data_IF_423084485815
#
_entry.id   IF_423084485815
#
_cell.length_a   1.000
_cell.length_b   1.000
_cell.length_c   1.000
_cell.angle_alpha   90.00
_cell.angle_beta   90.00
_cell.angle_gamma   90.00
#
_symmetry.space_group_name_H-M   'P 1'
#
loop_
_entity.id
_entity.type
_entity.pdbx_description
1 polymer ?
#
# COMPACT_ATOMS: atom_id res chain seq x y z
N UNK A 1 6.60 41.87 -7.10
CA UNK A 1 6.30 41.71 -5.94
C UNK A 1 5.86 40.22 -5.96
N UNK A 2 5.48 39.53 -6.59
CA UNK A 2 4.88 37.99 -6.85
C UNK A 2 6.41 36.78 -6.30
N UNK A 3 7.48 37.52 -6.69
CA UNK A 3 8.91 36.91 -6.64
C UNK A 3 9.20 36.48 -5.02
N UNK A 4 9.18 37.63 -4.10
CA UNK A 4 9.44 37.41 -2.78
C UNK A 4 8.46 36.58 -2.14
N UNK A 5 7.04 36.20 -2.77
CA UNK A 5 5.93 35.35 -2.28
C UNK A 5 5.91 34.33 -2.47
N UNK A 6 6.63 33.83 -3.76
CA UNK A 6 6.97 32.68 -3.90
C UNK A 6 8.02 32.23 -3.33
N UNK A 7 8.64 32.95 -3.22
CA UNK A 7 10.59 32.35 -2.58
C UNK A 7 9.86 32.00 -0.86
N UNK A 8 9.26 32.61 -0.66
CA UNK A 8 8.54 32.38 1.23
C UNK A 8 7.69 31.03 1.16
N UNK A 9 7.25 30.67 0.19
CA UNK A 9 6.38 29.76 0.20
C UNK A 9 7.29 28.24 -0.27
N UNK A 10 8.47 28.32 -1.22
CA UNK A 10 9.57 27.42 -1.31
C UNK A 10 9.90 27.13 0.08
N UNK A 11 10.74 28.72 0.75
CA UNK A 11 11.29 27.88 2.31
C UNK A 11 10.31 27.24 2.90
N UNK A 12 9.00 27.74 3.14
CA UNK A 12 7.76 27.31 3.97
C UNK A 12 8.07 25.82 3.64
N UNK A 13 7.98 25.08 1.77
CA UNK A 13 8.20 23.83 2.03
C UNK A 13 9.38 23.08 2.80
N UNK A 14 10.43 23.61 2.56
CA UNK A 14 11.81 23.15 3.17
C UNK A 14 11.86 22.77 4.04
N UNK A 15 11.27 23.96 4.99
CA UNK A 15 10.98 24.08 6.51
C UNK A 15 9.75 22.79 7.17
N UNK A 16 8.80 22.90 5.85
CA UNK A 16 7.77 21.56 6.54
C UNK A 16 7.98 20.36 6.65
N UNK A 17 9.39 20.35 5.81
CA UNK A 17 9.58 18.27 5.16
C UNK A 17 10.69 18.27 6.28
N UNK A 18 11.07 18.49 7.82
CA UNK A 18 12.02 17.90 8.33
C UNK A 18 13.35 18.59 7.70
N UNK A 19 13.30 19.66 7.50
CA UNK A 19 14.57 20.44 6.94
C UNK A 19 15.15 20.21 5.47
N UNK A 20 16.27 19.84 5.53
CA UNK A 20 17.47 19.93 4.18
C UNK A 20 17.91 18.57 4.24
N UNK A 21 17.76 17.77 5.32
CA UNK A 21 17.92 16.32 4.49
C UNK A 21 16.40 15.57 4.50
N UNK A 22 15.36 15.89 4.86
CA UNK A 22 13.64 15.54 4.70
C UNK A 22 13.71 15.66 3.26
N UNK A 23 14.10 16.69 2.63
CA UNK A 23 13.33 17.52 1.74
C UNK A 23 13.71 16.71 0.28
N UNK A 24 15.35 16.37 0.33
CA UNK A 24 15.58 15.63 -1.04
C UNK A 24 15.20 14.41 -1.05
N UNK A 25 15.41 13.99 0.37
CA UNK A 25 14.97 12.29 0.04
C UNK A 25 13.25 12.20 -0.34
N UNK A 26 12.15 13.54 0.19
CA UNK A 26 11.00 12.98 -0.68
C UNK A 26 10.95 13.55 -1.76
N UNK A 27 12.05 14.08 -2.78
CA UNK A 27 11.82 14.86 -3.91
C UNK A 27 12.52 13.42 -4.79
N UNK A 28 13.32 12.82 -4.16
CA UNK A 28 14.42 11.57 -4.98
C UNK A 28 13.31 10.11 -5.22
N UNK A 29 12.29 10.41 -3.89
CA UNK A 29 11.50 9.32 -3.66
C UNK A 29 9.93 8.93 -4.52
N UNK A 30 9.60 10.77 -4.31
CA UNK A 30 7.97 10.95 -4.89
C UNK A 30 8.31 11.90 -5.78
N UNK A 31 9.42 12.26 -6.40
CA UNK A 31 9.17 12.98 -7.99
C UNK A 31 7.92 14.83 -7.21
N UNK A 32 7.74 15.30 -6.05
CA UNK A 32 7.15 16.42 -5.83
C UNK A 32 7.28 16.54 -4.35
N UNK A 33 7.13 17.93 -4.28
CA UNK A 33 7.83 19.26 -3.69
C UNK A 33 6.45 19.28 -2.42
N UNK A 34 5.21 18.99 -2.83
CA UNK A 34 3.81 19.53 -2.15
C UNK A 34 3.66 19.01 -0.75
N UNK A 35 3.31 20.02 0.06
CA UNK A 35 3.51 19.49 1.49
C UNK A 35 1.75 19.39 2.15
N UNK A 36 1.47 18.36 2.14
CA UNK A 36 0.13 17.93 2.99
C UNK A 36 -0.02 17.62 4.19
N UNK A 37 -1.38 17.99 4.62
CA UNK A 37 -1.73 17.68 6.14
C UNK A 37 -1.34 16.41 6.37
N UNK A 38 -0.99 15.96 7.35
CA UNK A 38 -0.50 14.32 7.96
C UNK A 38 -1.89 14.29 9.10
N UNK A 39 -2.98 13.12 7.82
CA UNK A 39 -4.40 12.67 8.17
C UNK A 39 -3.75 11.04 9.40
N UNK A 40 -2.62 10.58 9.00
CA UNK A 40 -2.15 9.49 9.90
C UNK A 40 -0.67 8.52 9.19
N UNK A 41 -0.36 7.69 10.57
CA UNK A 41 0.54 6.79 10.28
C UNK A 41 -0.02 5.14 10.42
N UNK A 42 0.21 4.08 9.40
CA UNK A 42 -0.14 3.13 9.60
C UNK A 42 0.83 2.13 9.84
N UNK A 43 -0.25 0.86 10.10
CA UNK A 43 0.86 -0.53 11.01
C UNK A 43 2.59 -0.36 10.18
N UNK A 44 2.65 -0.15 8.68
CA UNK A 44 3.63 -0.49 8.26
C UNK A 44 4.65 0.75 7.97
N UNK A 45 4.01 1.62 8.57
CA UNK A 45 5.03 2.67 8.68
C UNK A 45 4.54 3.93 7.49
N UNK A 46 4.01 3.50 6.17
CA UNK A 46 3.11 4.78 5.22
C UNK A 46 2.66 5.96 6.13
N UNK A 47 3.22 7.28 5.45
CA UNK A 47 2.02 8.39 6.79
C UNK A 47 1.35 8.67 5.27
N UNK A 48 -0.11 8.75 6.10
CA UNK A 48 -1.07 9.47 4.65
C UNK A 48 -1.14 11.26 5.03
N UNK A 49 -0.75 12.09 4.23
CA UNK A 49 -0.88 13.34 3.90
C UNK A 49 -2.11 13.25 3.60
N UNK A 50 -2.93 14.40 3.51
CA UNK A 50 -4.10 14.80 2.72
C UNK A 50 -3.18 15.93 2.07
N UNK A 51 -3.24 15.82 1.33
CA UNK A 51 -3.46 17.40 -0.19
C UNK A 51 -3.77 16.31 -1.16
N UNK A 52 -4.46 17.14 -1.91
CA UNK A 52 -5.66 16.65 -2.73
C UNK A 52 -5.32 16.10 -4.37
N UNK A 53 -4.30 16.10 -4.19
CA UNK A 53 -3.98 15.53 -5.73
C UNK A 53 -2.91 14.44 -6.00
N UNK A 54 -2.11 13.97 -5.36
CA UNK A 54 -1.23 12.73 -5.81
C UNK A 54 -0.89 12.25 -4.38
N UNK A 55 -0.87 10.99 -4.43
CA UNK A 55 -0.74 9.50 -3.26
C UNK A 55 -0.35 8.39 -4.52
N UNK A 56 0.78 8.20 -4.92
CA UNK A 56 1.42 6.95 -5.87
C UNK A 56 1.32 5.81 -4.75
N UNK A 57 0.98 4.67 -5.58
CA UNK A 57 2.11 3.18 -5.39
C UNK A 57 0.65 2.08 -5.01
N UNK A 58 0.75 0.63 -5.22
CA UNK A 58 0.16 -0.06 -4.99
C UNK A 58 0.23 -1.05 -3.62
N UNK A 59 1.23 -0.11 -2.90
CA UNK A 59 1.53 -0.94 -1.36
C UNK A 59 1.03 -0.46 -0.26
N UNK A 60 -1.09 -0.84 -0.44
CA UNK A 60 -1.44 0.00 0.91
C UNK A 60 -2.81 -1.30 1.12
N UNK A 61 -2.87 -1.07 2.49
CA UNK A 61 -3.85 -1.71 2.88
C UNK A 61 -5.37 -1.69 2.32
N UNK A 62 -6.57 -2.52 2.50
CA UNK A 62 -7.58 -2.64 1.33
C UNK A 62 -8.48 -1.50 2.16
N UNK A 63 -8.16 -1.20 3.39
CA UNK A 63 -8.94 0.30 4.08
C UNK A 63 -8.85 1.32 3.51
N UNK A 64 -7.46 1.33 3.00
CA UNK A 64 -7.32 2.76 2.74
C UNK A 64 -7.34 2.81 0.81
N UNK A 65 -7.68 1.96 0.57
CA UNK A 65 -8.25 1.65 -1.14
C UNK A 65 -9.13 2.54 -1.56
N UNK A 66 -10.27 2.25 -0.46
CA UNK A 66 -11.23 3.35 -0.97
C UNK A 66 -11.82 4.76 -1.07
N UNK A 67 -11.03 4.91 0.22
CA UNK A 67 -10.62 6.56 0.30
C UNK A 67 -9.93 6.93 -0.46
N UNK A 68 -8.92 6.15 -0.76
CA UNK A 68 -7.45 7.00 -1.88
C UNK A 68 -8.35 6.86 -3.40
N UNK A 69 -9.44 5.57 -3.61
CA UNK A 69 -9.70 5.97 -4.87
C UNK A 69 -11.20 6.69 -4.85
N UNK A 70 -11.42 7.27 -3.80
CA UNK A 70 -12.81 8.48 -3.63
C UNK A 70 -13.66 7.88 -4.07
N UNK A 71 -14.00 6.44 -3.39
CA UNK A 71 -15.32 5.56 -3.54
C UNK A 71 -15.91 5.51 -2.56
N UNK A 72 -15.49 6.58 -1.45
CA UNK A 72 -16.02 6.91 0.00
C UNK A 72 -14.82 8.23 0.60
N UNK A 73 -15.51 9.64 0.65
CA UNK A 73 -14.87 10.85 1.59
C UNK A 73 -14.24 10.42 2.88
N UNK A 74 -14.62 9.16 3.75
CA UNK A 74 -14.54 9.11 5.02
C UNK A 74 -13.01 8.15 5.46
N UNK A 75 -12.32 8.76 5.69
CA UNK A 75 -10.83 7.86 5.94
C UNK A 75 -11.20 7.01 6.99
N UNK A 76 -10.45 5.80 6.73
CA UNK A 76 -10.45 4.59 7.61
C UNK A 76 -10.09 4.51 8.96
N UNK A 77 -9.89 5.96 9.59
CA UNK A 77 -9.32 6.22 10.85
C UNK A 77 -10.65 6.73 10.84
N UNK A 78 -11.79 7.24 10.73
CA UNK A 78 -13.09 7.96 11.35
C UNK A 78 -14.07 6.64 11.10
N UNK A 79 -14.40 6.20 9.79
CA UNK A 79 -15.36 5.09 10.24
C UNK A 79 -14.38 3.78 9.49
N UNK A 80 -13.93 2.48 10.81
CA UNK A 80 -13.27 1.76 10.98
C UNK A 80 -14.11 0.76 9.99
N UNK A 81 -13.61 -0.52 9.03
CA UNK A 81 -14.28 -1.27 8.06
C UNK A 81 -15.03 -2.38 9.49
N UNK A 82 -15.47 -2.44 9.03
CA UNK A 82 -16.63 -4.42 9.88
C UNK A 82 -15.56 -5.12 9.84
N UNK A 83 -14.92 -5.75 11.31
CA UNK A 83 -14.19 -6.55 11.49
C UNK A 83 -14.73 -8.13 11.38
N UNK A 84 -14.16 -9.53 10.32
CA UNK A 84 -14.68 -10.36 10.32
C UNK A 84 -13.34 -11.10 10.64
N UNK A 85 -13.44 -12.13 11.05
CA UNK A 85 -12.59 -13.70 11.63
C UNK A 85 -11.89 -13.75 10.26
N UNK A 86 -12.56 -13.98 9.25
CA UNK A 86 -11.89 -14.54 8.28
C UNK A 86 -11.01 -13.16 7.35
N UNK A 87 -11.54 -12.48 8.38
CA UNK A 87 -10.31 -10.93 7.56
C UNK A 87 -8.84 -10.81 7.52
N UNK A 88 -8.04 -10.82 6.67
CA UNK A 88 -6.51 -10.88 6.89
C UNK A 88 -5.97 -9.87 7.70
N UNK A 89 -5.48 -9.72 8.86
CA UNK A 89 -4.95 -9.19 9.68
C UNK A 89 -3.66 -8.49 9.37
N UNK A 90 -2.79 -9.11 8.86
CA UNK A 90 -1.97 -9.20 7.86
C UNK A 90 -1.77 -8.89 6.11
N UNK A 91 -1.82 -7.38 5.54
CA UNK A 91 -1.95 -7.41 4.06
C UNK A 91 -0.47 -8.03 3.08
N UNK A 92 -1.12 -9.14 3.13
CA UNK A 92 0.28 -9.49 1.92
C UNK A 92 -0.06 -8.41 0.35
N UNK A 93 1.50 -8.35 0.44
CA UNK A 93 1.42 -6.86 -1.22
C UNK A 93 1.61 -8.27 -2.59
N UNK A 94 1.48 -7.92 -3.44
CA UNK A 94 1.80 -8.33 -4.74
C UNK A 94 3.48 -9.16 -4.49
N UNK A 95 2.99 -10.53 -4.41
CA UNK A 95 4.48 -11.11 -4.71
C UNK A 95 4.74 -12.30 -6.09
N UNK A 96 4.49 -11.33 -7.10
CA UNK A 96 4.60 -11.81 -8.54
C UNK A 96 6.11 -11.77 -8.75
N UNK A 97 6.59 -12.62 -9.16
CA UNK A 97 8.57 -12.78 -9.59
C UNK A 97 9.06 -12.99 -8.19
N UNK A 98 8.55 -13.45 -7.27
CA UNK A 98 8.91 -14.50 -5.45
C UNK A 98 8.91 -15.47 -5.74
N UNK A 99 9.50 -15.85 -4.51
CA UNK A 99 8.92 -17.46 -4.22
C UNK A 99 7.69 -17.76 -3.99
N UNK A 100 7.40 -16.84 -3.67
CA UNK A 100 6.03 -16.41 -2.77
C UNK A 100 4.86 -16.19 -3.51
N UNK A 101 5.27 -16.42 -5.27
CA UNK A 101 3.97 -16.14 -6.01
C UNK A 101 2.67 -17.02 -6.23
N UNK A 102 1.73 -16.88 -6.56
CA UNK A 102 0.73 -18.01 -7.36
C UNK A 102 1.06 -18.63 -8.24
N UNK A 103 1.02 -20.10 -7.82
CA UNK A 103 1.52 -21.01 -8.41
C UNK A 103 0.03 -21.55 -8.72
N UNK A 104 -0.70 -21.66 -10.36
CA UNK A 104 -2.21 -22.35 -10.09
C UNK A 104 -1.59 -24.23 -10.12
N UNK A 105 -2.65 -25.04 -9.80
CA UNK A 105 -2.77 -26.03 -9.60
C UNK A 105 -3.99 -26.51 -9.65
N UNK A 106 -4.36 -28.09 -9.98
CA UNK A 106 -5.80 -28.76 -9.99
C UNK A 106 -5.83 -28.61 -8.38
N UNK A 107 -7.34 -27.82 -8.31
CA UNK A 107 -8.00 -28.27 -6.71
C UNK A 107 -8.72 -29.50 -6.45
N UNK A 108 -8.99 -30.23 -7.70
CA UNK A 108 -9.37 -31.64 -7.87
C UNK A 108 -8.64 -32.51 -7.76
N UNK A 109 -9.64 -33.85 -7.26
CA UNK A 109 -8.75 -34.63 -6.80
C UNK A 109 -8.75 -35.68 -7.53
N UNK A 110 -7.62 -37.15 -7.98
CA UNK A 110 -7.51 -38.00 -8.92
C UNK A 110 -9.04 -38.61 -9.24
N UNK A 111 -9.76 -38.85 -10.17
CA UNK A 111 -10.78 -39.01 -10.89
C UNK A 111 -10.72 -40.65 -10.67
N UNK A 112 -9.84 -40.98 -11.31
CA UNK A 112 -9.29 -42.29 -11.44
C UNK A 112 -8.48 -42.98 -10.84
N UNK A 113 -8.56 -44.39 -9.53
CA UNK A 113 -7.51 -44.66 -9.23
C UNK A 113 -7.34 -46.10 -9.96
N UNK A 114 -6.04 -45.92 -9.98
CA UNK A 114 -5.15 -47.29 -10.38
C UNK A 114 -4.68 -48.32 -9.61
N UNK A 115 -4.98 -49.44 -10.02
CA UNK A 115 -4.32 -50.89 -9.43
C UNK A 115 -3.18 -50.85 -9.02
N UNK A 116 -2.91 -51.17 -7.81
CA UNK A 116 -1.32 -51.10 -7.53
C UNK A 116 -1.03 -52.85 -7.46
N UNK A 117 -0.29 -53.14 -8.73
CA UNK A 117 -0.04 -54.64 -8.37
C UNK A 117 0.59 -55.50 -6.84
N UNK A 118 0.27 -56.40 -6.83
CA UNK A 118 1.19 -57.40 -5.94
C UNK A 118 2.64 -57.33 -5.89
N UNK A 119 3.34 -57.19 -5.13
CA UNK A 119 4.56 -56.95 -5.00
C UNK A 119 5.68 -58.33 -5.18
N UNK A 120 5.04 -59.54 -4.41
CA UNK A 120 5.07 -60.36 -4.27
C UNK A 120 5.63 -61.48 -5.45
N UNK A 121 6.56 -62.12 -5.80
CA UNK A 121 7.25 -62.65 -6.69
C UNK A 121 6.19 -64.18 -6.64
N UNK A 122 5.91 -64.95 -7.86
CA UNK A 122 4.87 -66.09 -7.41
C UNK A 122 6.66 -67.31 -7.27
#
# INVERSE_FOLDING_TARGET
MELMQVLKLRLQHVSGRSGLCGYPQVFLRANDVRVGALVGKHKYGNKCCEDNKQFFGPWRPPERHRWLHSMTDDPPTTKPPTASKFMWTNHKFNVSGTPQQYVPYSTTRKKIQEWVPPSIPY
#
